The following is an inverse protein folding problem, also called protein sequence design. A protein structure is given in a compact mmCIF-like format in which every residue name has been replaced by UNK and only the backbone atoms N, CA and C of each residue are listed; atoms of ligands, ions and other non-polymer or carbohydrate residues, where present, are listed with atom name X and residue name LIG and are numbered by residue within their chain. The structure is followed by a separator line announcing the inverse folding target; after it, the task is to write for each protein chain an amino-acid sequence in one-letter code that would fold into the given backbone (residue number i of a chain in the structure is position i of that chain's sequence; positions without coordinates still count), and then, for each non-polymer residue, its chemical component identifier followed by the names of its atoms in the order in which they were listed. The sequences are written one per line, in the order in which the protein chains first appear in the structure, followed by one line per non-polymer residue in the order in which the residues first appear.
data_IF_250691676520
#
_entry.id   IF_250691676520
#
_cell.length_a   1.000
_cell.length_b   1.000
_cell.length_c   1.000
_cell.angle_alpha   90.00
_cell.angle_beta   90.00
_cell.angle_gamma   90.00
#
_symmetry.space_group_name_H-M   'P 1'
#
loop_
_entity.id
_entity.type
_entity.pdbx_description
1 polymer ?
#
# COMPACT_ATOMS: atom_id res chain seq x y z
N UNK A 1 4.98 -24.97 19.19
CA UNK A 1 3.24 -24.10 19.34
C UNK A 1 3.41 -23.05 18.75
N UNK A 2 1.83 -22.54 18.26
CA UNK A 2 1.83 -21.12 17.14
C UNK A 2 0.92 -20.23 17.94
N UNK A 3 1.25 -19.05 17.23
CA UNK A 3 0.55 -18.18 18.04
C UNK A 3 -0.02 -17.20 17.37
N UNK A 4 -1.46 -16.79 17.51
CA UNK A 4 -1.92 -15.81 16.61
C UNK A 4 -2.06 -14.19 16.68
N UNK A 5 -1.73 -13.42 16.16
CA UNK A 5 -1.37 -11.99 16.45
C UNK A 5 -2.40 -10.83 15.21
N UNK A 6 -3.44 -10.60 16.07
CA UNK A 6 -4.55 -9.68 14.95
C UNK A 6 -4.02 -8.20 14.95
N UNK A 7 -4.27 -7.63 13.72
CA UNK A 7 -3.86 -6.26 13.38
C UNK A 7 -4.89 -5.97 12.62
N UNK A 8 -5.40 -4.56 12.67
CA UNK A 8 -6.46 -3.75 12.12
C UNK A 8 -5.42 -2.72 11.40
N UNK A 9 -6.10 -2.54 9.78
CA UNK A 9 -5.86 -1.41 9.00
C UNK A 9 -6.65 -1.07 8.34
N UNK A 10 -6.62 0.14 8.03
CA UNK A 10 -8.39 0.99 7.17
C UNK A 10 -9.53 0.34 7.54
N UNK A 11 -9.66 -0.22 8.69
CA UNK A 11 -10.59 -0.85 9.17
C UNK A 11 -10.69 -2.52 9.27
N UNK A 12 -10.05 -3.07 8.28
CA UNK A 12 -9.83 -4.44 7.90
C UNK A 12 -8.77 -5.25 9.34
N UNK A 13 -9.65 -6.14 9.68
CA UNK A 13 -8.75 -7.17 10.73
C UNK A 13 -8.09 -8.15 9.89
N UNK A 14 -7.22 -8.45 10.30
CA UNK A 14 -6.41 -9.69 9.59
C UNK A 14 -5.51 -10.50 10.44
N UNK A 15 -5.14 -11.67 10.78
CA UNK A 15 -4.46 -12.58 11.56
C UNK A 15 -3.52 -12.78 10.85
N UNK A 16 -1.73 -13.29 12.20
CA UNK A 16 -0.77 -13.45 11.51
C UNK A 16 -0.39 -14.37 12.45
N UNK A 17 -0.40 -15.79 11.99
CA UNK A 17 0.12 -16.64 12.93
C UNK A 17 1.46 -17.27 13.38
N UNK A 18 2.27 -16.84 13.96
CA UNK A 18 3.65 -17.15 14.23
C UNK A 18 4.17 -18.00 15.42
N UNK A 19 5.32 -18.94 15.06
CA UNK A 19 6.16 -19.61 15.81
C UNK A 19 5.81 -18.61 17.60
N UNK A 20 5.66 -19.19 18.54
CA UNK A 20 5.86 -19.10 19.95
C UNK A 20 7.05 -18.56 20.11
N UNK A 21 8.37 -19.04 19.18
CA UNK A 21 9.89 -18.56 19.83
C UNK A 21 10.02 -17.42 18.62
N UNK A 22 9.11 -16.87 18.03
CA UNK A 22 9.61 -15.49 17.13
C UNK A 22 8.65 -14.48 17.92
N UNK A 23 9.14 -13.30 18.36
CA UNK A 23 8.92 -12.31 19.10
C UNK A 23 8.36 -11.10 17.53
N UNK A 24 7.06 -10.96 17.60
CA UNK A 24 6.40 -10.16 16.51
C UNK A 24 7.10 -8.40 16.77
N UNK A 25 7.32 -8.19 18.09
CA UNK A 25 7.64 -7.01 18.30
C UNK A 25 9.17 -6.63 17.95
N UNK A 26 9.77 -7.98 16.99
CA UNK A 26 11.25 -7.29 16.55
C UNK A 26 11.05 -8.38 15.17
N UNK A 27 10.01 -8.69 14.52
CA UNK A 27 10.04 -9.23 12.95
C UNK A 27 8.93 -8.01 12.73
N UNK A 28 7.76 -7.33 13.27
CA UNK A 28 7.35 -6.65 13.01
C UNK A 28 6.92 -5.58 13.24
N UNK A 29 7.63 -4.73 13.58
CA UNK A 29 7.95 -3.75 14.84
C UNK A 29 7.00 -2.38 14.24
N UNK A 30 6.79 -2.19 13.31
CA UNK A 30 6.10 -1.01 12.05
C UNK A 30 4.34 -1.69 12.23
N UNK A 31 3.89 -2.73 12.99
CA UNK A 31 2.65 -3.33 12.82
C UNK A 31 2.04 -3.26 14.53
N UNK A 32 3.13 -2.45 15.68
CA UNK A 32 2.62 -2.65 17.12
C UNK A 32 1.55 -1.28 16.86
N UNK A 33 1.37 -0.13 16.35
CA UNK A 33 0.15 0.37 16.05
C UNK A 33 -0.85 0.21 15.68
N UNK A 34 -0.86 -0.97 15.36
CA UNK A 34 -1.90 -1.30 14.16
C UNK A 34 -2.61 -2.87 15.23
N UNK A 35 -1.90 -3.20 16.38
CA UNK A 35 -2.00 -4.37 16.92
C UNK A 35 -4.19 -4.40 17.46
N UNK A 36 -4.51 -5.58 17.40
CA UNK A 36 -5.91 -5.37 17.54
C UNK A 36 -5.93 -6.57 18.78
N UNK A 37 -7.05 -6.10 19.76
CA UNK A 37 -7.59 -7.17 20.77
C UNK A 37 -9.02 -7.49 19.76
N UNK A 38 -9.40 -8.84 19.72
CA UNK A 38 -10.37 -9.12 19.56
C UNK A 38 -11.72 -8.86 20.77
N UNK A 39 -12.84 -8.37 20.58
CA UNK A 39 -14.03 -7.97 20.89
C UNK A 39 -15.16 -8.81 20.69
N UNK A 40 -15.18 -9.91 20.71
CA UNK A 40 -16.02 -10.87 19.72
C UNK A 40 -15.76 -11.46 18.69
N UNK A 41 -16.87 -11.74 17.63
CA UNK A 41 -16.92 -12.47 17.12
C UNK A 41 -16.13 -11.38 15.37
N UNK A 42 -15.34 -10.63 15.31
CA UNK A 42 -14.35 -10.07 14.48
C UNK A 42 -14.41 -11.33 13.15
N UNK A 43 -14.78 -10.84 12.06
CA UNK A 43 -15.26 -11.34 10.67
C UNK A 43 -13.26 -11.09 10.73
N UNK A 44 -11.89 -11.94 9.99
CA UNK A 44 -11.17 -11.45 9.83
C UNK A 44 -10.79 -11.52 8.28
N UNK A 45 -9.94 -10.55 7.53
CA UNK A 45 -10.23 -9.72 6.20
C UNK A 45 -9.49 -11.49 5.49
N UNK A 46 -8.51 -11.63 6.34
CA UNK A 46 -7.67 -13.19 5.84
C UNK A 46 -6.63 -13.83 7.22
N UNK A 47 -6.27 -14.88 7.53
CA UNK A 47 -5.23 -15.44 8.15
C UNK A 47 -3.93 -15.66 7.61
N UNK A 48 -3.31 -15.03 7.49
CA UNK A 48 -1.94 -16.08 7.58
C UNK A 48 -0.88 -16.93 8.18
N UNK A 49 -0.83 -18.02 8.16
CA UNK A 49 -0.52 -18.73 8.79
C UNK A 49 1.11 -18.89 8.12
N UNK A 50 2.19 -18.75 9.04
CA UNK A 50 3.44 -19.12 8.75
C UNK A 50 4.24 -20.69 9.39
N UNK A 51 4.30 -21.19 8.63
CA UNK A 51 5.06 -22.82 8.50
C UNK A 51 6.53 -22.64 8.42
N UNK A 52 6.49 -23.88 8.55
CA UNK A 52 8.13 -24.81 8.81
C UNK A 52 8.32 -25.32 7.60
N UNK A 53 6.89 -25.92 7.58
CA UNK A 53 6.82 -27.03 6.07
C UNK A 53 7.46 -26.01 4.70
N UNK A 54 8.37 -26.91 4.22
CA UNK A 54 8.69 -26.22 2.87
C UNK A 54 7.30 -26.53 1.90
N UNK A 55 6.75 -25.37 1.38
CA UNK A 55 5.38 -25.52 0.75
C UNK A 55 5.89 -25.87 -0.68
N UNK A 56 5.51 -27.06 -1.23
CA UNK A 56 6.55 -27.62 -2.36
C UNK A 56 5.93 -26.76 -3.73
N UNK A 57 6.96 -27.03 -4.39
CA UNK A 57 6.29 -26.45 -6.34
C UNK A 57 5.30 -27.61 -6.23
N UNK A 58 3.89 -26.88 -6.95
CA UNK A 58 3.15 -28.02 -7.45
C UNK A 58 3.67 -28.04 -8.85
N UNK A 59 4.17 -29.15 -9.31
CA UNK A 59 4.13 -29.81 -11.06
C UNK A 59 3.21 -28.87 -11.72
N UNK A 60 2.30 -28.46 -11.37
CA UNK A 60 1.33 -27.79 -12.40
C UNK A 60 1.09 -26.70 -11.98
N UNK A 61 1.83 -25.98 -11.25
CA UNK A 61 2.67 -24.50 -11.44
C UNK A 61 2.82 -23.46 -12.49
N UNK A 62 2.39 -22.44 -12.92
CA UNK A 62 2.44 -21.80 -14.18
C UNK A 62 3.18 -20.22 -13.46
N UNK A 63 4.35 -19.92 -13.88
CA UNK A 63 4.93 -18.54 -13.85
C UNK A 63 3.76 -17.32 -14.57
N UNK A 64 3.45 -16.83 -14.03
CA UNK A 64 2.63 -15.86 -14.58
C UNK A 64 3.19 -14.06 -14.51
N UNK A 65 4.11 -14.08 -13.69
CA UNK A 65 4.68 -12.56 -13.58
C UNK A 65 6.12 -12.80 -12.92
N UNK A 66 6.85 -11.95 -13.23
CA UNK A 66 8.37 -12.23 -12.36
C UNK A 66 8.79 -11.16 -12.52
N UNK A 67 8.90 -10.13 -11.70
CA UNK A 67 9.77 -8.59 -11.47
C UNK A 67 10.71 -8.81 -10.56
N UNK A 68 11.70 -7.54 -10.68
CA UNK A 68 12.88 -7.28 -9.75
C UNK A 68 12.80 -5.90 -9.74
N UNK A 69 12.50 -5.24 -8.76
CA UNK A 69 12.74 -4.07 -7.71
C UNK A 69 13.31 -4.15 -6.67
N UNK A 70 12.97 -3.11 -6.03
CA UNK A 70 13.60 -2.75 -4.80
C UNK A 70 13.78 -3.26 -3.50
N UNK A 71 12.68 -4.51 -3.25
CA UNK A 71 11.99 -5.24 -2.86
C UNK A 71 12.66 -6.36 -2.78
N UNK A 72 13.53 -6.71 -4.34
CA UNK A 72 14.29 -8.18 -4.46
C UNK A 72 13.61 -8.32 -5.17
N UNK A 73 13.61 -9.69 -6.05
CA UNK A 73 13.02 -10.72 -7.36
C UNK A 73 11.89 -11.11 -6.65
N UNK A 74 10.87 -11.19 -7.22
CA UNK A 74 9.44 -11.90 -6.95
C UNK A 74 9.16 -12.42 -8.21
N UNK A 75 8.69 -13.74 -7.78
CA UNK A 75 8.19 -14.75 -9.12
C UNK A 75 6.61 -15.02 -8.38
N UNK A 76 5.31 -14.46 -9.62
CA UNK A 76 3.95 -15.06 -8.69
C UNK A 76 3.94 -16.11 -9.70
N UNK A 77 3.12 -17.04 -9.04
CA UNK A 77 2.73 -18.66 -10.04
C UNK A 77 1.01 -18.69 -9.85
N UNK A 78 0.41 -19.16 -10.72
CA UNK A 78 -0.57 -19.95 -10.65
C UNK A 78 -0.69 -21.12 -10.03
N UNK A 79 -1.20 -21.50 -9.12
CA UNK A 79 -1.31 -22.94 -8.47
C UNK A 79 -2.54 -24.13 -8.70
N UNK A 80 -3.21 -25.09 -8.68
CA UNK A 80 -4.12 -25.43 -8.43
C UNK A 80 -4.77 -24.84 -7.55
N UNK A 81 -4.67 -24.69 -6.27
CA UNK A 81 -5.07 -24.02 -4.96
C UNK A 81 -5.48 -22.21 -5.12
N UNK A 82 -4.77 -21.38 -6.30
CA UNK A 82 -4.47 -20.45 -6.15
C UNK A 82 -3.27 -19.60 -6.87
N UNK A 83 -2.52 -18.65 -5.71
CA UNK A 83 -1.26 -18.30 -6.30
C UNK A 83 -0.68 -18.69 -5.26
N UNK A 84 1.26 -18.80 -5.78
CA UNK A 84 1.92 -18.94 -5.20
C UNK A 84 3.19 -17.87 -5.56
N UNK A 85 3.44 -17.28 -4.42
CA UNK A 85 4.56 -15.79 -4.44
C UNK A 85 5.68 -16.07 -4.18
N UNK A 86 6.65 -16.10 -4.40
CA UNK A 86 8.11 -16.10 -3.65
C UNK A 86 9.00 -14.53 -3.90
N UNK A 87 9.28 -14.67 -3.08
CA UNK A 87 10.14 -13.21 -2.70
C UNK A 87 11.75 -13.79 -2.60
N UNK A 88 12.82 -13.39 -3.24
CA UNK A 88 13.89 -13.21 -2.58
C UNK A 88 14.77 -11.46 -3.06
N UNK A 89 15.48 -11.80 -1.57
CA UNK A 89 16.09 -10.11 -1.18
C UNK A 89 17.15 -9.83 -1.98
N UNK A 90 18.18 -10.90 -2.55
CA UNK A 90 19.76 -11.02 -2.67
C UNK A 90 19.74 -12.25 -3.81
N UNK A 91 20.26 -12.30 -4.66
CA UNK A 91 20.85 -12.96 -5.39
C UNK A 91 21.22 -14.36 -4.45
N UNK A 92 21.38 -15.24 -4.26
CA UNK A 92 21.52 -16.52 -3.83
C UNK A 92 21.19 -16.55 -2.07
N UNK A 93 20.11 -15.38 -1.74
CA UNK A 93 19.26 -15.19 -0.62
C UNK A 93 18.71 -16.58 -0.23
N UNK A 94 18.01 -16.63 0.77
CA UNK A 94 16.95 -18.26 0.82
C UNK A 94 15.34 -16.99 0.08
N UNK A 95 14.92 -18.03 -0.37
CA UNK A 95 13.63 -17.96 -0.74
C UNK A 95 12.35 -17.50 0.45
N UNK A 96 11.32 -17.02 0.65
CA UNK A 96 10.79 -16.65 1.25
C UNK A 96 8.97 -16.67 0.66
N UNK A 97 8.36 -17.64 0.81
CA UNK A 97 7.17 -17.53 -0.18
C UNK A 97 5.10 -17.78 0.51
N UNK A 98 4.29 -17.55 -0.03
CA UNK A 98 3.35 -17.60 0.21
C UNK A 98 2.21 -18.10 -0.76
N UNK A 99 1.13 -19.20 -0.06
CA UNK A 99 0.54 -19.85 -0.94
C UNK A 99 -0.68 -19.41 -0.60
N UNK A 100 -1.82 -18.86 -1.56
CA UNK A 100 -2.87 -18.15 -1.10
C UNK A 100 -4.04 -18.67 -1.87
N UNK A 101 -5.39 -18.50 -1.25
CA UNK A 101 -6.45 -19.09 -2.10
C UNK A 101 -6.68 -17.81 -3.21
N UNK A 102 -7.66 -17.78 -4.33
CA UNK A 102 -8.14 -17.40 -4.73
C UNK A 102 -8.45 -15.39 -4.83
N UNK A 103 -8.99 -15.52 -3.39
CA UNK A 103 -9.38 -14.21 -2.77
C UNK A 103 -8.51 -13.95 -1.53
N UNK A 104 -7.46 -14.50 -1.47
CA UNK A 104 -6.70 -14.35 -0.42
C UNK A 104 -6.99 -14.32 0.58
N UNK A 105 -7.97 -15.01 1.41
CA UNK A 105 -8.77 -15.26 2.78
C UNK A 105 -7.79 -16.34 3.25
N UNK A 106 -7.42 -17.41 3.00
CA UNK A 106 -6.21 -18.01 3.30
C UNK A 106 -5.09 -18.15 2.91
N UNK A 107 -3.92 -17.61 3.59
CA UNK A 107 -2.72 -17.80 3.42
C UNK A 107 -1.76 -18.26 4.09
N UNK A 108 -0.84 -19.29 3.81
CA UNK A 108 0.34 -20.12 4.30
C UNK A 108 1.70 -19.40 3.93
N UNK A 109 1.85 -18.89 4.91
CA UNK A 109 3.35 -18.38 4.55
C UNK A 109 4.95 -19.33 4.70
N UNK A 110 5.98 -19.11 4.12
CA UNK A 110 7.09 -19.97 4.56
C UNK A 110 8.01 -19.04 4.25
N UNK A 111 8.83 -19.05 5.69
CA UNK A 111 9.63 -17.72 6.43
C UNK A 111 11.04 -18.68 6.58
N UNK A 112 11.61 -18.32 5.80
CA UNK A 112 13.56 -18.70 5.97
C UNK A 112 13.80 -18.04 6.91
N UNK A 113 13.92 -18.51 8.37
CA UNK A 113 14.52 -17.98 9.84
C UNK A 113 15.78 -17.44 9.75
N UNK A 114 16.91 -17.96 8.94
CA UNK A 114 17.99 -17.83 9.05
C UNK A 114 18.50 -17.06 8.31
N UNK A 115 17.40 -16.43 7.92
CA UNK A 115 17.52 -14.97 6.88
C UNK A 115 17.42 -13.86 7.92
N UNK A 116 18.64 -12.75 7.48
CA UNK A 116 18.69 -11.41 8.14
C UNK A 116 17.49 -10.67 7.89
N UNK A 117 16.93 -10.94 6.43
CA UNK A 117 15.97 -10.31 5.89
C UNK A 117 14.26 -10.98 6.05
N UNK A 118 14.52 -11.91 7.36
CA UNK A 118 13.28 -12.92 7.89
C UNK A 118 12.00 -11.73 8.05
N UNK A 119 11.82 -11.13 8.74
CA UNK A 119 11.03 -9.96 9.23
C UNK A 119 10.88 -9.17 8.21
N UNK A 120 12.04 -8.60 7.41
CA UNK A 120 11.22 -7.60 5.80
C UNK A 120 10.25 -8.50 5.07
N UNK A 121 10.51 -10.01 4.48
CA UNK A 121 9.91 -10.72 3.95
C UNK A 121 8.83 -10.93 4.34
N UNK A 122 8.65 -11.32 5.94
CA UNK A 122 7.11 -11.61 6.29
C UNK A 122 6.22 -10.09 6.20
N UNK A 123 7.13 -9.21 6.57
CA UNK A 123 6.53 -7.51 6.00
C UNK A 123 5.78 -7.44 4.41
N UNK A 124 6.71 -8.06 3.69
CA UNK A 124 6.07 -7.56 2.16
C UNK A 124 5.14 -8.57 1.58
N UNK A 125 5.40 -10.16 2.29
CA UNK A 125 4.62 -11.11 2.10
C UNK A 125 3.07 -11.06 2.62
N UNK A 126 3.05 -9.71 4.14
CA UNK A 126 1.65 -9.55 4.49
C UNK A 126 1.24 -8.37 3.75
N UNK A 127 1.97 -7.59 3.49
CA UNK A 127 1.35 -6.21 2.32
C UNK A 127 1.01 -7.20 0.88
N UNK A 128 1.59 -8.30 0.04
CA UNK A 128 1.36 -8.91 -0.68
C UNK A 128 -0.39 -9.20 -0.69
N UNK A 129 -0.36 -9.83 0.25
CA UNK A 129 -1.71 -10.70 0.68
C UNK A 129 -2.78 -9.51 0.82
N UNK A 130 -2.43 -8.67 2.00
CA UNK A 130 -3.53 -7.62 2.24
C UNK A 130 -3.87 -6.64 0.98
N UNK A 131 -2.73 -6.30 0.24
CA UNK A 131 -3.19 -5.73 -1.13
C UNK A 131 -4.06 -6.44 -2.10
N UNK A 132 -4.07 -7.53 -2.13
CA UNK A 132 -5.07 -8.63 -2.94
C UNK A 132 -6.44 -8.89 -2.13
N UNK A 133 -6.42 -9.16 -0.86
CA UNK A 133 -7.65 -9.46 -0.09
C UNK A 133 -8.65 -7.96 -0.16
N UNK A 134 -8.04 -6.85 -0.17
CA UNK A 134 -8.40 -5.69 -0.12
C UNK A 134 -9.70 -5.40 -1.42
N UNK A 135 -9.32 -5.80 -2.02
CA UNK A 135 -9.66 -5.40 -3.65
C UNK A 135 -11.43 -5.64 -3.43
N UNK A 136 -11.67 -6.91 -2.94
CA UNK A 136 -13.22 -6.92 -2.99
C UNK A 136 -14.18 -6.08 -1.82
N UNK A 137 -13.28 -5.16 -1.52
CA UNK A 137 -14.09 -4.12 -0.10
C UNK A 137 -14.14 -2.69 -0.04
N UNK A 138 -14.17 -2.64 -1.71
CA UNK A 138 -14.06 -1.48 -2.19
C UNK A 138 -12.61 -0.49 -1.60
N UNK A 139 -11.43 -1.09 -1.48
CA UNK A 139 -10.51 -0.34 -1.31
C UNK A 139 -8.97 -0.91 -2.06
N UNK A 140 -7.70 0.03 -1.93
CA UNK A 140 -6.66 0.07 -2.72
C UNK A 140 -5.57 -0.02 -2.36
N UNK A 141 -4.73 -0.70 -2.12
CA UNK A 141 -3.01 -0.15 -1.70
C UNK A 141 -2.77 0.52 -2.86
N UNK A 142 -1.88 1.68 -2.57
CA UNK A 142 -1.22 2.65 -3.42
C UNK A 142 0.23 3.20 -3.24
N UNK A 143 0.58 3.10 -4.26
CA UNK A 143 2.25 3.41 -4.01
C UNK A 143 2.27 4.95 -3.89
N UNK A 144 2.31 5.95 -3.19
CA UNK A 144 2.32 6.86 -2.51
C UNK A 144 2.74 7.63 -1.16
N UNK A 145 3.22 8.99 -1.10
CA UNK A 145 2.96 9.63 -0.21
C UNK A 145 2.03 10.31 0.03
N UNK A 146 1.42 10.02 1.40
CA UNK A 146 0.70 10.85 1.91
C UNK A 146 0.89 12.04 3.26
N UNK A 147 0.35 13.11 3.06
CA UNK A 147 0.07 14.41 3.38
C UNK A 147 -0.97 14.33 4.36
N UNK A 148 -1.57 14.94 5.91
CA UNK A 148 -2.56 15.42 6.02
C UNK A 148 -2.18 16.73 6.67
N UNK A 149 -3.45 18.09 6.00
CA UNK A 149 -3.37 19.20 6.42
C UNK A 149 -5.17 19.78 6.79
N UNK A 150 -5.54 20.36 7.19
CA UNK A 150 -6.35 20.90 8.07
C UNK A 150 -7.50 19.69 7.73
N UNK A 151 -7.51 18.56 8.43
CA UNK A 151 -7.82 17.52 8.42
C UNK A 151 -8.13 16.74 7.09
N UNK A 152 -7.54 16.62 6.25
CA UNK A 152 -7.63 16.18 4.52
C UNK A 152 -6.44 15.60 4.39
N UNK A 153 -6.58 14.62 3.65
CA UNK A 153 -5.58 13.80 3.08
C UNK A 153 -5.30 14.32 1.81
N UNK A 154 -4.13 14.45 1.08
CA UNK A 154 -3.26 14.81 0.05
C UNK A 154 -2.30 13.70 -0.41
N UNK A 155 -2.73 13.01 -1.50
CA UNK A 155 -1.57 11.85 -2.08
C UNK A 155 -0.79 12.02 -3.03
N UNK A 156 0.65 11.81 -3.00
CA UNK A 156 1.66 11.94 -4.33
C UNK A 156 2.04 10.95 -4.72
N UNK A 157 1.65 10.72 -5.58
CA UNK A 157 2.34 9.54 -6.39
C UNK A 157 3.09 9.92 -7.67
N UNK A 158 3.83 8.97 -8.25
CA UNK A 158 4.70 8.86 -9.05
C UNK A 158 5.60 7.34 -8.95
N UNK A 159 6.74 7.40 -9.85
CA UNK A 159 7.29 6.24 -9.89
C UNK A 159 8.60 6.32 -9.03
N UNK A 160 9.11 5.13 -8.61
CA UNK A 160 10.07 5.08 -7.92
C UNK A 160 11.04 6.64 -8.18
N UNK A 161 12.15 7.17 -6.81
CA UNK A 161 12.66 8.53 -7.57
C UNK A 161 12.34 9.74 -7.63
N UNK A 162 10.69 9.17 -8.18
CA UNK A 162 9.81 10.67 -8.67
C UNK A 162 10.11 11.93 -7.72
N UNK A 163 10.14 11.74 -6.39
CA UNK A 163 10.04 13.06 -5.65
C UNK A 163 8.96 12.97 -4.78
N UNK A 164 8.26 12.35 -4.74
CA UNK A 164 6.84 11.92 -3.69
C UNK A 164 7.31 12.54 -2.41
N UNK A 165 8.08 11.39 -1.81
CA UNK A 165 8.89 11.95 0.11
C UNK A 165 9.18 13.62 -0.25
N UNK A 166 10.10 13.83 -1.25
CA UNK A 166 10.22 15.32 -1.10
C UNK A 166 9.27 16.08 -0.95
N UNK A 167 8.49 15.79 -2.15
CA UNK A 167 7.04 17.02 -2.23
C UNK A 167 6.28 16.47 -0.97
N UNK A 168 5.90 15.87 -0.45
CA UNK A 168 5.48 15.47 1.10
C UNK A 168 6.33 16.54 2.12
N UNK A 169 7.88 16.43 2.28
CA UNK A 169 8.18 17.45 3.47
C UNK A 169 8.67 19.37 2.70
N UNK A 170 7.90 18.98 1.11
CA UNK A 170 7.95 20.65 0.99
C UNK A 170 6.56 21.11 1.49
N UNK A 171 5.39 20.31 1.71
CA UNK A 171 4.42 20.54 2.01
C UNK A 171 4.16 20.73 3.32
N UNK A 172 4.76 19.88 3.98
CA UNK A 172 5.23 20.00 5.60
C UNK A 172 5.82 21.22 6.01
N UNK A 173 7.00 21.84 5.47
CA UNK A 173 7.36 23.18 5.39
C UNK A 173 7.06 24.40 4.79
N UNK A 174 5.76 24.38 4.25
CA UNK A 174 5.04 25.37 3.61
C UNK A 174 3.69 25.59 4.21
N UNK A 175 3.09 24.26 4.87
CA UNK A 175 1.97 24.63 5.36
C UNK A 175 1.88 23.97 6.74
N UNK A 176 1.36 25.13 7.47
CA UNK A 176 1.53 24.67 9.11
C UNK A 176 0.33 23.86 9.93
N UNK A 177 0.62 22.87 10.18
CA UNK A 177 0.26 21.92 10.56
C UNK A 177 -0.03 20.64 9.56
N UNK A 178 0.49 20.85 8.66
CA UNK A 178 1.03 19.73 8.06
C UNK A 178 1.29 18.59 8.21
N UNK A 179 1.06 17.64 8.64
CA UNK A 179 1.74 15.62 8.82
C UNK A 179 1.66 14.88 7.51
N UNK A 180 2.75 14.52 8.01
CA UNK A 180 2.91 12.63 7.07
C UNK A 180 1.97 12.22 7.81
N UNK A 181 0.87 11.41 6.79
CA UNK A 181 0.20 10.08 7.62
C UNK A 181 0.86 9.01 7.19
N UNK A 182 1.60 8.84 5.45
CA UNK A 182 2.69 7.39 5.45
C UNK A 182 3.66 7.57 4.32
N UNK A 183 4.52 7.52 3.98
CA UNK A 183 5.51 7.38 3.20
C UNK A 183 5.77 6.11 2.22
N UNK A 184 4.60 5.26 2.05
CA UNK A 184 4.87 4.41 0.99
C UNK A 184 3.61 3.62 0.17
N UNK A 185 2.77 3.38 1.22
CA UNK A 185 1.81 2.63 0.93
C UNK A 185 0.39 2.87 1.68
N UNK A 186 -0.14 3.75 1.65
CA UNK A 186 -1.47 4.11 2.06
C UNK A 186 -2.31 3.42 1.57
N UNK A 187 -3.64 2.76 2.47
CA UNK A 187 -4.91 2.48 2.13
C UNK A 187 -5.64 3.66 1.52
N UNK A 188 -6.52 3.80 0.09
CA UNK A 188 -8.04 3.72 0.35
C UNK A 188 -8.76 3.65 0.14
N UNK A 189 -9.82 3.72 0.82
CA UNK A 189 -11.08 3.20 1.11
C UNK A 189 -12.44 4.32 0.60
N UNK A 190 -13.32 3.16 0.16
CA UNK A 190 -14.42 4.03 -0.17
C UNK A 190 -15.44 3.74 1.16
N UNK A 191 -15.96 4.57 1.86
CA UNK A 191 -16.86 4.84 3.00
C UNK A 191 -18.29 5.99 3.01
N UNK A 192 -18.85 5.59 2.52
CA UNK A 192 -20.10 6.66 2.93
C UNK A 192 -20.01 7.14 1.54
N UNK A 193 -19.24 6.89 0.54
CA UNK A 193 -19.32 7.72 -0.64
C UNK A 193 -18.44 8.97 -0.56
N UNK A 194 -17.65 8.70 0.68
CA UNK A 194 -16.32 9.42 0.35
C UNK A 194 -14.60 8.73 0.53
N UNK A 195 -14.02 8.92 -0.04
CA UNK A 195 -12.53 8.05 -0.18
C UNK A 195 -12.17 8.72 1.22
N UNK A 196 -11.34 7.84 2.11
CA UNK A 196 -10.72 8.16 2.80
C UNK A 196 -9.31 7.62 2.63
N UNK A 197 -8.47 8.05 3.08
CA UNK A 197 -7.16 7.53 3.01
C UNK A 197 -6.23 7.10 4.52
N UNK A 198 -6.05 6.05 4.68
CA UNK A 198 -5.66 5.55 5.98
C UNK A 198 -4.29 5.57 5.94
N UNK A 199 -3.57 5.89 6.86
CA UNK A 199 -2.01 5.51 7.19
C UNK A 199 -2.18 3.40 7.76
N UNK A 200 -0.65 3.39 7.38
CA UNK A 200 -0.52 1.69 7.45
C UNK A 200 0.90 1.50 7.87
N UNK A 201 1.37 -0.03 8.20
CA UNK A 201 2.29 -0.42 8.81
C UNK A 201 3.34 -0.41 8.08
N UNK A 202 3.14 0.30 6.44
CA UNK A 202 4.37 0.01 5.35
C UNK A 202 4.36 1.24 5.10
N UNK A 203 6.02 1.71 5.15
CA UNK A 203 6.45 3.03 4.82
C UNK A 203 7.57 2.86 4.22
N UNK A 204 8.03 3.53 3.59
CA UNK A 204 9.51 3.72 2.42
C UNK A 204 11.03 4.34 3.40
N UNK A 205 11.03 5.60 2.88
CA UNK A 205 12.40 5.88 3.44
C UNK A 205 12.07 6.84 4.45
N UNK A 206 11.08 7.38 5.08
CA UNK A 206 10.59 8.03 6.18
C UNK A 206 9.99 7.13 7.27
N UNK A 207 10.36 6.22 8.22
CA UNK A 207 9.77 5.51 8.90
C UNK A 207 8.18 6.39 9.66
N UNK A 208 6.96 6.06 8.88
CA UNK A 208 5.79 6.89 9.50
C UNK A 208 4.72 5.79 9.10
N UNK A 209 4.17 5.18 10.84
CA UNK A 209 3.28 4.24 10.99
C UNK A 209 2.11 4.69 11.68
N UNK A 210 1.48 5.60 11.43
CA UNK A 210 -0.29 5.82 11.69
C UNK A 210 -0.92 5.63 11.80
N UNK A 211 -1.64 4.65 12.51
CA UNK A 211 -3.09 4.11 12.63
C UNK A 211 -3.83 5.27 12.72
N UNK A 212 -4.40 6.23 11.54
CA UNK A 212 -5.03 7.29 11.40
C UNK A 212 -5.61 7.33 9.75
N UNK A 213 -7.15 7.78 9.80
CA UNK A 213 -7.52 7.88 8.77
C UNK A 213 -8.55 9.40 8.68
N UNK A 214 -8.16 9.74 7.41
CA UNK A 214 -8.71 11.22 6.65
C UNK A 214 -9.16 11.30 5.46
N UNK A 215 -10.51 12.17 5.46
CA UNK A 215 -11.05 12.12 3.67
C UNK A 215 -10.00 12.65 3.13
N UNK A 216 -9.97 12.25 2.13
CA UNK A 216 -9.13 12.51 0.37
C UNK A 216 -9.64 13.71 -0.04
N UNK A 217 -9.22 14.55 -0.13
CA UNK A 217 -9.51 15.91 -0.78
C UNK A 217 -8.41 15.81 -2.36
N UNK A 218 -7.27 15.94 -2.71
CA UNK A 218 -7.07 15.12 -3.62
C UNK A 218 -5.57 14.41 -4.18
N UNK A 219 -5.98 13.31 -5.43
CA UNK A 219 -4.59 12.66 -5.12
C UNK A 219 -3.67 13.14 -6.54
N UNK A 220 -2.48 13.18 -6.67
CA UNK A 220 -1.57 14.11 -7.85
C UNK A 220 -0.33 13.34 -7.93
N UNK A 221 -0.23 13.10 -9.12
CA UNK A 221 0.57 12.11 -9.91
C UNK A 221 1.54 13.10 -10.47
N UNK A 222 2.99 12.98 -9.77
CA UNK A 222 4.35 13.51 -9.40
C UNK A 222 4.44 13.81 -11.26
N UNK A 223 5.73 14.53 -11.46
CA UNK A 223 6.91 14.12 -13.29
C UNK A 223 7.58 15.25 -12.70
N UNK A 224 8.86 14.88 -12.43
CA UNK A 224 10.05 15.96 -12.61
C UNK A 224 10.30 16.72 -14.09
N UNK A 225 10.42 18.05 -14.00
CA UNK A 225 10.27 19.32 -15.11
C UNK A 225 11.29 20.10 -14.73
N UNK A 226 11.03 21.19 -15.71
CA UNK A 226 12.18 22.13 -15.62
C UNK A 226 11.11 23.70 -15.18
N UNK A 227 9.94 23.12 -14.93
CA UNK A 227 8.81 24.36 -14.72
C UNK A 227 7.83 23.81 -14.04
N UNK A 228 7.24 24.43 -13.32
CA UNK A 228 6.04 24.05 -11.86
C UNK A 228 4.77 23.82 -13.09
N UNK A 229 4.04 23.34 -13.58
CA UNK A 229 3.03 23.37 -14.25
C UNK A 229 1.61 21.90 -13.58
N UNK A 230 0.41 22.59 -13.23
CA UNK A 230 -0.40 21.65 -12.74
C UNK A 230 -1.16 21.39 -14.03
N UNK A 231 -1.74 20.33 -13.84
CA UNK A 231 -2.75 20.56 -14.77
C UNK A 231 -3.86 19.12 -14.29
N UNK A 232 -5.40 19.61 -13.74
CA UNK A 232 -6.45 18.24 -13.47
C UNK A 232 -6.55 17.55 -14.49
N UNK A 233 -7.05 16.11 -14.16
CA UNK A 233 -7.05 15.23 -14.67
C UNK A 233 -8.39 14.90 -14.59
N UNK A 234 -9.42 14.84 -15.79
CA UNK A 234 -10.53 13.77 -15.88
C UNK A 234 -10.83 12.42 -16.10
N UNK A 235 -11.93 11.93 -15.98
CA UNK A 235 -12.32 11.09 -16.37
C UNK A 235 -11.24 9.52 -16.78
N UNK A 236 -11.21 8.84 -18.14
CA UNK A 236 -10.01 8.56 -18.59
C UNK A 236 -8.60 8.82 -18.18
N UNK A 237 -8.67 10.49 -18.15
CA UNK A 237 -7.13 11.00 -17.81
C UNK A 237 -6.73 10.58 -16.45
N UNK A 238 -8.03 10.76 -15.47
CA UNK A 238 -7.79 10.42 -13.68
C UNK A 238 -7.59 9.05 -13.43
N UNK A 239 -8.35 8.01 -14.08
CA UNK A 239 -8.32 6.70 -13.86
C UNK A 239 -6.52 6.44 -14.66
N UNK A 240 -5.97 6.87 -15.51
CA UNK A 240 -4.85 6.37 -16.04
C UNK A 240 -3.35 7.25 -15.07
N UNK A 241 -4.44 8.42 -14.45
CA UNK A 241 -2.72 8.78 -13.87
C UNK A 241 -3.01 7.60 -12.36
N UNK A 242 -4.02 6.91 -11.95
CA UNK A 242 -4.22 6.08 -11.07
C UNK A 242 -3.28 4.91 -10.71
N UNK A 243 -3.54 4.36 -11.87
CA UNK A 243 -3.46 3.06 -12.26
C UNK A 243 -1.69 2.29 -12.40
N UNK A 244 -1.11 3.13 -12.59
CA UNK A 244 0.17 2.93 -12.22
C UNK A 244 1.41 2.70 -10.81
N UNK A 245 0.00 3.02 -9.88
CA UNK A 245 0.49 3.24 -8.50
C UNK A 245 -0.04 2.14 -7.62
N UNK A 246 -0.78 1.52 -8.32
CA UNK A 246 -1.50 0.09 -7.28
C UNK A 246 -0.86 -1.21 -8.13
N UNK A 247 -1.50 -1.85 -6.57
CA UNK A 247 -1.13 -3.21 -6.58
C UNK A 247 -1.66 -4.04 -6.66
N UNK A 248 -2.22 -4.81 -7.75
CA UNK A 248 -2.67 -6.00 -8.10
C UNK A 248 -2.02 -7.07 -8.98
N UNK A 249 -2.64 -8.31 -9.28
CA UNK A 249 -2.06 -9.29 -9.96
C UNK A 249 -2.48 -8.93 -11.06
N UNK A 250 -2.10 -8.36 -11.82
CA UNK A 250 -2.82 -7.90 -13.49
C UNK A 250 -2.91 -9.06 -14.79
N UNK A 251 -2.32 -10.34 -14.39
CA UNK A 251 -2.51 -11.61 -14.91
C UNK A 251 -4.42 -12.67 -14.36
N UNK A 252 -4.35 -11.51 -13.74
CA UNK A 252 -5.56 -12.52 -12.97
C UNK A 252 -6.79 -11.22 -13.59
N UNK A 253 -7.92 -11.80 -14.34
CA UNK A 253 -8.71 -10.78 -14.64
C UNK A 253 -9.81 -10.37 -13.68
N UNK A 254 -9.84 -11.00 -12.69
CA UNK A 254 -10.68 -10.30 -11.61
C UNK A 254 -10.20 -9.91 -10.52
N UNK A 255 -9.41 -10.12 -10.58
CA UNK A 255 -8.52 -8.71 -9.37
C UNK A 255 -8.28 -7.97 -9.98
N UNK A 256 -7.58 -7.78 -11.64
CA UNK A 256 -7.25 -6.94 -12.02
C UNK A 256 -8.67 -5.42 -12.29
N UNK A 257 -9.82 -6.20 -12.70
CA UNK A 257 -11.16 -5.48 -13.01
C UNK A 257 -11.73 -4.74 -12.14
N UNK A 258 -11.40 -5.97 -10.37
CA UNK A 258 -11.90 -5.21 -9.32
C UNK A 258 -11.17 -4.19 -8.72
N UNK A 259 -9.85 -3.79 -8.94
CA UNK A 259 -9.02 -3.23 -9.05
C UNK A 259 -10.08 -2.00 -10.11
N UNK A 260 -9.66 -1.88 -11.73
CA UNK A 260 -9.76 -0.70 -12.05
C UNK A 260 -11.34 -0.06 -11.31
N UNK A 261 -12.30 -0.65 -11.36
CA UNK A 261 -13.79 -0.53 -10.89
C UNK A 261 -13.48 -0.09 -9.84
N UNK A 262 -12.56 0.11 -8.42
CA UNK A 262 -12.34 0.67 -7.34
C UNK A 262 -11.81 2.20 -7.72
N UNK A 263 -10.55 1.95 -8.95
CA UNK A 263 -10.01 2.87 -9.19
C UNK A 263 -10.88 3.84 -9.96
N UNK A 264 -11.62 3.89 -10.90
CA UNK A 264 -13.28 4.82 -11.66
C UNK A 264 -13.74 5.21 -10.47
N UNK A 265 -14.11 4.57 -9.60
CA UNK A 265 -15.37 4.74 -8.16
C UNK A 265 -14.21 5.95 -7.56
N UNK A 266 -12.67 5.95 -7.39
CA UNK A 266 -12.19 6.62 -6.53
C UNK A 266 -12.12 8.13 -7.49
N UNK A 267 -11.72 8.05 -8.98
CA UNK A 267 -11.23 8.87 -9.48
C UNK A 267 -12.41 10.25 -9.83
N UNK A 268 -13.74 9.01 -9.77
CA UNK A 268 -15.36 9.99 -9.86
C UNK A 268 -15.40 11.03 -8.22
N UNK A 269 -14.71 10.51 -7.44
CA UNK A 269 -14.87 11.31 -5.88
C UNK A 269 -13.88 12.40 -5.32
N UNK A 270 -12.94 12.33 -5.79
CA UNK A 270 -11.98 12.81 -5.70
C UNK A 270 -10.98 13.45 -6.73
N UNK A 271 -10.58 14.81 -6.01
CA UNK A 271 -9.83 15.32 -7.08
C UNK A 271 -8.23 15.04 -7.87
N UNK A 272 -8.40 15.01 -9.29
CA UNK A 272 -6.76 14.07 -9.11
C UNK A 272 -6.18 15.30 -10.45
N UNK A 273 -4.80 15.14 -10.29
CA UNK A 273 -3.98 15.87 -10.86
C UNK A 273 -2.70 15.36 -11.29
N UNK A 274 -1.76 16.11 -11.97
CA UNK A 274 -1.06 15.61 -12.66
C UNK A 274 0.08 16.78 -12.42
N UNK A 275 1.42 17.09 -11.83
CA UNK A 275 1.79 18.38 -11.58
C UNK A 275 3.13 17.80 -11.76
N UNK A 276 3.82 18.95 -12.91
CA UNK A 276 5.32 18.63 -13.35
C UNK A 276 5.52 19.51 -12.83
N UNK A 277 6.85 19.35 -12.28
CA UNK A 277 7.60 20.39 -10.92
C UNK A 277 9.09 19.94 -10.90
N UNK A 278 9.63 21.25 -10.33
CA UNK A 278 10.72 21.03 -9.47
C UNK A 278 10.57 20.87 -8.24
N UNK A 279 11.65 20.12 -6.90
CA UNK A 279 11.61 20.07 -5.61
C UNK A 279 11.34 21.45 -5.01
N UNK A 280 11.17 22.12 -5.11
CA UNK A 280 11.07 23.36 -4.74
C UNK A 280 9.65 24.09 -4.04
N UNK A 281 9.08 24.93 -3.39
CA UNK A 281 8.20 25.32 -2.12
C UNK A 281 7.05 25.79 -3.36
N UNK A 282 7.45 26.18 -4.46
CA UNK A 282 6.81 27.29 -5.31
C UNK A 282 5.60 25.62 -5.78
N UNK A 283 6.72 24.79 -6.25
CA UNK A 283 5.71 23.08 -6.41
C UNK A 283 4.45 23.12 -5.98
N UNK A 284 4.95 23.38 -4.13
CA UNK A 284 4.65 22.58 -2.98
C UNK A 284 2.61 23.84 -3.10
N UNK A 285 3.09 25.14 -3.54
CA UNK A 285 2.15 26.26 -3.16
C UNK A 285 1.42 26.02 -4.72
N UNK A 286 1.56 26.06 -5.49
CA UNK A 286 1.08 25.27 -6.81
C UNK A 286 0.22 24.49 -6.84
N UNK A 287 0.72 23.61 -5.94
CA UNK A 287 -0.07 22.09 -5.92
C UNK A 287 -1.04 22.28 -5.09
N UNK A 288 -1.12 22.77 -4.23
CA UNK A 288 -2.06 23.42 -2.99
C UNK A 288 -3.24 24.06 -3.27
N UNK A 289 -2.72 25.00 -3.96
CA UNK A 289 -3.82 26.09 -4.40
C UNK A 289 -4.79 25.64 -5.73
N UNK A 290 -4.16 24.29 -6.48
CA UNK A 290 -4.94 23.98 -7.63
C UNK A 290 -5.86 22.81 -6.98
N UNK A 291 -5.02 21.85 -6.39
CA UNK A 291 -5.93 20.80 -5.93
C UNK A 291 -7.27 20.72 -5.02
N UNK A 292 -6.78 21.68 -3.97
CA UNK A 292 -7.73 22.12 -2.44
C UNK A 292 -7.62 24.28 -2.63
N UNK A 293 -8.27 24.59 -3.59
CA UNK A 293 -8.00 26.57 -3.62
C UNK A 293 -9.17 26.71 -2.63
N UNK A 294 -9.95 26.44 -2.09
CA UNK A 294 -10.77 26.82 -0.88
C UNK A 294 -9.96 26.81 -0.04
N UNK A 295 -9.32 25.50 0.75
CA UNK A 295 -8.43 25.28 2.11
C UNK A 295 -7.35 26.55 1.41
N UNK A 296 -6.80 26.59 0.57
CA UNK A 296 -5.84 27.22 0.03
C UNK A 296 -6.15 28.81 0.46
N UNK A 297 -7.16 29.38 0.15
CA UNK A 297 -7.14 30.79 -0.04
C UNK A 297 -7.42 31.03 2.18
N UNK A 298 -8.09 30.44 2.64
CA UNK A 298 -8.25 30.26 4.01
C UNK A 298 -6.79 31.20 4.80
N UNK A 299 -5.26 30.87 4.28
CA UNK A 299 -4.30 31.24 4.75
C UNK A 299 -4.00 32.39 4.24
N UNK A 300 -4.59 33.15 3.46
CA UNK A 300 -4.20 34.50 2.90
C UNK A 300 -5.15 35.60 4.04
#
# INVERSE_FOLDING_TARGET
MMREHLFKVAGFVFGVTLPMDKEVEQLLPSFLPFRYKQDGSTKLLFSLNVTSDILADEDSSCVVEQTENDMGQTILKRTSFGYRLELRYKDNAPMHAIHADPNFTEVKANVCWDDVYAGSALCSLIRIAYSQAILSHKAVSVHASAVVWQGKAFLFMGKSGTGKSTHSALWRECFQGCELLNDDNPTLRIEDDIVVAYGTPWSGKTPCYRNAAFPVAGIVRLRQAKENRYNPQEDVAAFTALVPGCFAIHSDTILYNTLCDNLVDIAERVHVGLLACLPDHDAARLCASSVAPEMFNELR
#
